data_IF_974480578893
#
_entry.id   IF_974480578893
#
_cell.length_a   1.000
_cell.length_b   1.000
_cell.length_c   1.000
_cell.angle_alpha   90.00
_cell.angle_beta   90.00
_cell.angle_gamma   90.00
#
_symmetry.space_group_name_H-M   'P 1'
#
loop_
_entity.id
_entity.type
_entity.pdbx_description
1 polymer ?
#
# COMPACT_ATOMS: atom_id res chain seq x y z
N UNK A 1 -14.78 36.64 24.70
CA UNK A 1 -15.19 36.37 23.39
C UNK A 1 -13.48 35.60 22.98
N UNK A 2 -13.67 34.33 22.84
CA UNK A 2 -12.79 33.66 22.72
C UNK A 2 -12.87 33.05 21.32
N UNK A 3 -11.57 33.33 20.35
CA UNK A 3 -11.17 33.92 18.89
C UNK A 3 -10.85 32.12 19.05
N UNK A 4 -11.65 31.43 17.99
CA UNK A 4 -11.31 29.66 16.95
C UNK A 4 -9.97 30.17 15.73
N UNK A 5 -9.22 30.15 16.31
CA UNK A 5 -8.16 29.96 15.38
C UNK A 5 -8.28 28.41 14.74
N UNK A 6 -9.37 28.29 14.43
CA UNK A 6 -8.82 26.99 13.34
C UNK A 6 -7.49 26.74 12.44
N UNK A 7 -6.56 26.26 13.28
CA UNK A 7 -5.14 25.97 12.36
C UNK A 7 -5.41 25.12 11.26
N UNK A 8 -6.14 25.73 10.32
CA UNK A 8 -6.26 25.32 8.75
C UNK A 8 -4.50 24.76 8.23
N UNK A 9 -3.77 23.60 8.94
CA UNK A 9 -2.65 23.38 8.20
C UNK A 9 -3.26 22.38 7.21
N UNK A 10 -3.03 22.58 5.99
CA UNK A 10 -3.90 22.37 4.67
C UNK A 10 -3.77 20.86 4.83
N UNK A 11 -5.14 19.76 5.36
CA UNK A 11 -4.72 18.62 5.81
C UNK A 11 -5.19 17.55 4.46
N UNK A 12 -5.42 18.43 3.43
CA UNK A 12 -6.05 17.40 2.03
C UNK A 12 -5.08 16.09 1.78
N UNK A 13 -3.78 16.19 1.78
CA UNK A 13 -3.09 15.15 1.24
C UNK A 13 -2.52 14.14 2.76
N UNK A 14 -1.84 14.55 3.42
CA UNK A 14 -1.67 13.80 4.73
C UNK A 14 -2.97 13.13 5.06
N UNK A 15 -3.82 13.55 5.22
CA UNK A 15 -5.18 12.69 5.64
C UNK A 15 -5.56 11.77 4.81
N UNK A 16 -5.50 12.09 3.01
CA UNK A 16 -4.96 11.33 2.16
C UNK A 16 -4.70 9.47 2.39
N UNK A 17 -3.55 9.87 2.56
CA UNK A 17 -2.21 8.80 2.97
C UNK A 17 -3.05 7.92 4.38
N UNK A 18 -2.93 8.61 5.11
CA UNK A 18 -3.73 8.17 6.51
C UNK A 18 -5.00 6.99 6.17
N UNK A 19 -5.46 7.58 5.42
CA UNK A 19 -7.03 7.00 4.55
C UNK A 19 -6.09 5.52 4.36
N UNK A 20 -5.33 6.07 3.54
CA UNK A 20 -4.96 4.41 2.61
C UNK A 20 -4.42 3.63 3.10
N UNK A 21 -3.65 4.04 4.58
CA UNK A 21 -2.76 3.13 5.23
C UNK A 21 -4.26 2.23 5.95
N UNK A 22 -4.86 3.24 6.82
CA UNK A 22 -6.16 2.40 7.28
C UNK A 22 -6.76 1.19 6.89
N UNK A 23 -7.26 1.47 5.50
CA UNK A 23 -8.21 0.29 4.41
C UNK A 23 -6.91 -0.59 4.18
N UNK A 24 -5.76 -0.05 3.62
CA UNK A 24 -4.98 -1.17 3.40
C UNK A 24 -4.55 -2.10 4.85
N UNK A 25 -4.29 -1.48 6.12
CA UNK A 25 -4.56 -2.84 7.01
C UNK A 25 -5.66 -3.38 7.30
N UNK A 26 -7.10 -2.61 7.15
CA UNK A 26 -8.42 -3.42 7.46
C UNK A 26 -8.44 -4.46 6.56
N UNK A 27 -7.96 -4.40 5.17
CA UNK A 27 -8.25 -5.30 4.31
C UNK A 27 -7.04 -6.60 4.42
N UNK A 28 -5.52 -5.80 5.03
CA UNK A 28 -4.91 -7.08 5.05
C UNK A 28 -5.28 -7.89 6.69
N UNK A 29 -6.10 -7.12 7.88
CA UNK A 29 -6.59 -7.97 8.83
C UNK A 29 -7.57 -8.72 8.91
N UNK A 30 -8.49 -8.53 7.68
CA UNK A 30 -9.53 -9.33 7.24
C UNK A 30 -9.46 -10.99 6.97
N UNK A 31 -9.48 -11.90 7.49
CA UNK A 31 -9.06 -13.26 7.58
C UNK A 31 -10.11 -13.84 5.73
N UNK A 32 -11.13 -13.48 6.21
CA UNK A 32 -12.06 -13.55 5.11
C UNK A 32 -11.89 -12.81 3.56
N UNK A 33 -10.88 -11.28 3.71
CA UNK A 33 -10.62 -10.95 2.51
C UNK A 33 -9.76 -11.75 1.71
N UNK A 34 -9.66 -12.27 0.42
CA UNK A 34 -9.10 -12.98 -0.56
C UNK A 34 -7.85 -11.69 -1.12
N UNK A 35 -6.70 -11.89 -0.29
CA UNK A 35 -5.36 -10.66 -0.81
C UNK A 35 -5.30 -10.47 -2.26
N UNK A 36 -6.28 -9.61 -2.87
CA UNK A 36 -5.76 -9.22 -4.33
C UNK A 36 -5.50 -7.62 -4.66
N UNK A 37 -4.16 -7.63 -5.09
CA UNK A 37 -3.25 -6.40 -5.38
C UNK A 37 -4.44 -5.36 -6.65
N UNK A 38 -5.17 -6.01 -7.37
CA UNK A 38 -5.96 -5.27 -8.28
C UNK A 38 -7.30 -4.84 -7.77
N UNK A 39 -7.79 -5.80 -6.71
CA UNK A 39 -8.74 -5.14 -5.53
C UNK A 39 -9.14 -4.41 -4.59
N UNK A 40 -7.32 -4.69 -3.98
CA UNK A 40 -7.71 -3.61 -3.20
C UNK A 40 -6.85 -2.10 -3.58
N UNK A 41 -6.46 -1.85 -4.94
CA UNK A 41 -6.16 -0.93 -5.63
C UNK A 41 -7.64 0.15 -5.77
N UNK A 42 -8.33 -0.79 -6.59
CA UNK A 42 -10.19 -0.88 -6.84
C UNK A 42 -10.75 -0.17 -5.12
N UNK A 43 -10.38 -0.43 -4.40
CA UNK A 43 -10.86 -0.50 -2.74
C UNK A 43 -10.75 1.32 -2.65
N UNK A 44 -9.41 1.10 -2.58
CA UNK A 44 -8.71 2.79 -2.68
C UNK A 44 -9.11 3.48 -4.02
N UNK A 45 -9.24 3.46 -4.85
CA UNK A 45 -10.20 4.38 -5.70
C UNK A 45 -11.41 4.86 -5.40
N UNK A 46 -12.20 3.82 -4.93
CA UNK A 46 -13.71 3.78 -4.64
C UNK A 46 -13.71 4.66 -3.39
N UNK A 47 -12.89 4.44 -2.50
CA UNK A 47 -13.26 4.87 -1.28
C UNK A 47 -12.26 5.81 -0.90
N UNK A 48 -11.60 6.34 -1.55
CA UNK A 48 -10.50 7.53 -1.05
C UNK A 48 -9.64 8.30 -2.27
N UNK A 49 -9.24 8.07 -3.48
CA UNK A 49 -8.91 8.92 -4.24
C UNK A 49 -9.26 7.97 -5.54
N UNK A 50 -10.32 8.71 -6.17
CA UNK A 50 -10.65 7.82 -7.69
C UNK A 50 -8.99 7.84 -8.92
N UNK A 51 -8.00 8.55 -8.63
CA UNK A 51 -6.71 8.69 -8.99
C UNK A 51 -5.47 8.15 -8.88
N UNK A 52 -6.02 7.60 -7.29
CA UNK A 52 -5.39 6.45 -7.07
C UNK A 52 -4.16 5.30 -7.83
N UNK A 53 -2.57 5.28 -7.92
CA UNK A 53 -1.92 4.63 -8.33
C UNK A 53 -1.19 3.69 -7.50
N UNK A 54 -0.58 2.46 -8.53
CA UNK A 54 -0.06 1.69 -7.92
C UNK A 54 0.83 1.57 -6.44
N UNK A 55 1.95 2.58 -6.85
CA UNK A 55 2.88 3.43 -5.78
C UNK A 55 2.32 3.82 -4.67
N UNK A 56 0.75 4.53 -5.03
CA UNK A 56 0.20 4.81 -3.28
C UNK A 56 0.09 3.78 -2.24
N UNK A 57 -0.72 2.67 -3.39
CA UNK A 57 -1.06 1.55 -2.38
C UNK A 57 0.39 0.85 -2.05
N UNK A 58 1.01 0.30 -2.74
CA UNK A 58 2.50 -0.30 -2.16
C UNK A 58 3.53 0.67 -1.09
N UNK A 59 2.90 2.09 -1.22
CA UNK A 59 3.87 3.14 -0.44
C UNK A 59 2.91 3.14 1.21
N UNK A 60 1.91 3.32 0.85
CA UNK A 60 0.89 2.37 2.22
C UNK A 60 1.04 0.74 2.43
N UNK A 61 1.13 0.13 1.67
CA UNK A 61 1.71 -1.46 2.44
C UNK A 61 3.37 -1.30 3.30
N UNK A 62 4.12 -0.58 2.80
CA UNK A 62 5.10 -0.73 3.57
C UNK A 62 5.32 0.21 4.59
N UNK A 63 4.24 1.23 4.57
CA UNK A 63 4.23 1.87 6.15
C UNK A 63 3.28 0.94 6.76
N UNK A 64 2.46 0.29 6.83
CA UNK A 64 1.83 -0.53 7.23
C UNK A 64 2.43 -1.78 8.19
N UNK A 65 3.29 -2.12 6.90
CA UNK A 65 4.31 -3.47 7.61
C UNK A 65 5.43 -3.04 8.74
N UNK A 66 5.28 -1.52 8.41
CA UNK A 66 6.56 -1.55 9.06
C UNK A 66 5.64 -1.35 10.81
N UNK A 67 4.44 -0.74 11.03
CA UNK A 67 3.62 -1.19 12.26
C UNK A 67 3.12 -2.21 12.65
N UNK A 68 2.81 -3.14 11.20
CA UNK A 68 2.01 -4.39 11.82
C UNK A 68 2.76 -5.46 11.41
N UNK A 69 4.20 -6.26 11.92
CA UNK A 69 4.69 -7.17 11.07
C UNK A 69 4.04 -8.30 10.83
N UNK A 70 3.18 -8.55 11.55
CA UNK A 70 2.43 -10.00 11.49
C UNK A 70 1.22 -9.98 10.28
N UNK A 71 0.97 -8.39 9.56
CA UNK A 71 0.35 -8.65 8.40
C UNK A 71 1.92 -8.95 7.08
N UNK A 72 3.13 -9.03 7.36
CA UNK A 72 3.66 -9.61 6.07
C UNK A 72 3.47 -10.71 5.12
N UNK A 73 3.15 -11.61 5.97
CA UNK A 73 2.55 -12.88 4.57
C UNK A 73 1.78 -12.45 3.55
N UNK A 74 0.79 -11.75 4.24
CA UNK A 74 -0.25 -11.21 3.31
C UNK A 74 0.28 -9.57 2.31
N UNK A 75 0.80 -9.34 2.74
CA UNK A 75 1.34 -8.23 1.94
C UNK A 75 2.29 -8.42 1.20
N UNK A 76 2.99 -9.65 1.46
CA UNK A 76 4.05 -10.79 0.26
C UNK A 76 3.29 -10.88 -0.93
N UNK A 77 2.15 -11.55 -0.47
CA UNK A 77 0.60 -11.88 -2.05
C UNK A 77 0.52 -10.82 -2.45
N UNK A 78 0.66 -9.63 -1.87
CA UNK A 78 -0.04 -8.52 -3.10
C UNK A 78 1.20 -7.90 -3.55
N UNK A 79 2.11 -7.98 -3.15
CA UNK A 79 3.38 -7.95 -3.81
C UNK A 79 4.20 -8.27 -4.85
N UNK A 80 3.93 -9.55 -4.83
CA UNK A 80 3.74 -10.58 -5.77
C UNK A 80 3.48 -10.57 -6.65
N UNK A 81 2.44 -10.26 -6.30
CA UNK A 81 0.94 -10.07 -7.59
C UNK A 81 0.86 -8.63 -8.16
N UNK A 82 1.70 -7.87 -7.66
CA UNK A 82 1.91 -6.08 -8.05
C UNK A 82 2.88 -6.59 -9.11
N UNK A 83 3.87 -7.27 -8.54
CA UNK A 83 5.27 -7.62 -9.60
C UNK A 83 5.04 -8.25 -10.41
N UNK A 84 3.87 -9.23 -10.98
CA UNK A 84 3.48 -10.50 -11.23
C UNK A 84 2.39 -9.45 -12.82
N UNK A 85 1.67 -8.58 -12.04
CA UNK A 85 0.91 -7.82 -12.82
C UNK A 85 1.79 -6.56 -13.69
N UNK A 86 2.70 -5.75 -13.15
CA UNK A 86 3.63 -5.31 -13.50
C UNK A 86 4.50 -5.99 -14.92
N UNK A 87 5.16 -7.36 -14.45
CA UNK A 87 5.88 -7.84 -15.55
C UNK A 87 5.03 -8.11 -16.57
N UNK A 88 3.99 -8.25 -16.35
CA UNK A 88 2.64 -8.47 -17.83
C UNK A 88 2.77 -7.92 -18.52
N UNK A 89 2.39 -6.27 -17.74
CA UNK A 89 2.13 -5.06 -18.32
C UNK A 89 3.34 -4.38 -18.94
N UNK A 90 5.05 -4.88 -18.72
CA UNK A 90 6.13 -4.42 -19.27
C UNK A 90 6.21 -4.37 -20.73
N UNK A 91 5.19 -5.88 -21.34
CA UNK A 91 5.50 -5.53 -22.55
C UNK A 91 5.07 -4.45 -23.28
N UNK A 92 4.42 -3.36 -22.57
CA UNK A 92 3.23 -2.42 -23.04
C UNK A 92 3.40 -0.96 -21.66
N UNK A 93 4.74 -0.87 -21.51
CA UNK A 93 5.13 0.12 -20.52
C UNK A 93 4.98 0.04 -18.67
N UNK A 94 6.00 1.21 -17.92
CA UNK A 94 5.67 1.69 -16.86
C UNK A 94 7.00 0.55 -16.05
N UNK A 95 7.74 1.11 -15.88
CA UNK A 95 8.94 0.36 -15.21
C UNK A 95 8.99 0.91 -13.25
N UNK A 96 8.29 1.92 -13.31
CA UNK A 96 8.23 2.34 -11.81
C UNK A 96 7.53 1.37 -10.58
N UNK A 97 6.75 0.65 -11.01
CA UNK A 97 6.07 -0.33 -10.21
C UNK A 97 6.58 -1.57 -9.89
N UNK A 98 7.72 -2.23 -10.84
CA UNK A 98 8.22 -3.03 -10.55
C UNK A 98 9.21 -3.05 -10.01
N UNK A 99 10.15 -1.63 -10.11
CA UNK A 99 10.91 -1.48 -8.25
C UNK A 99 10.43 -1.05 -6.88
N UNK A 100 9.05 -0.44 -6.93
CA UNK A 100 8.83 -0.46 -5.91
C UNK A 100 8.25 -2.14 -5.34
N UNK A 101 7.81 -2.75 -6.04
CA UNK A 101 7.45 -3.97 -5.54
C UNK A 101 8.67 -4.93 -5.29
N UNK A 102 9.56 -4.82 -6.08
CA UNK A 102 10.75 -5.41 -5.85
C UNK A 102 11.47 -4.66 -4.00
N UNK A 103 11.27 -3.01 -3.99
CA UNK A 103 11.68 -2.69 -2.72
C UNK A 103 11.31 -3.55 -1.60
N UNK A 104 9.84 -3.20 -1.86
CA UNK A 104 8.67 -3.88 -0.75
C UNK A 104 8.78 -5.67 -0.66
N UNK A 105 9.53 -6.23 -1.31
CA UNK A 105 9.43 -7.85 -1.25
C UNK A 105 11.29 -7.94 -1.36
N UNK A 106 11.91 -6.93 -1.12
CA UNK A 106 13.31 -6.94 -0.49
C UNK A 106 13.36 -6.43 1.08
N UNK A 107 12.25 -5.69 1.46
CA UNK A 107 11.89 -5.36 2.78
C UNK A 107 11.53 -6.25 3.76
N UNK A 108 10.78 -7.61 2.99
CA UNK A 108 9.92 -8.45 3.62
C UNK A 108 10.66 -10.10 3.56
N UNK A 109 11.90 -9.52 2.97
CA UNK A 109 12.92 -10.94 3.29
C UNK A 109 13.46 -11.41 4.80
N UNK A 110 13.35 -11.95 5.42
CA UNK A 110 13.87 -12.34 6.85
C UNK A 110 15.23 -11.99 6.47
N UNK A 111 15.45 -11.79 7.09
CA UNK A 111 17.09 -11.66 7.70
C UNK A 111 17.54 -13.29 7.84
N UNK A 112 17.76 -13.87 6.98
CA UNK A 112 18.73 -15.65 7.07
C UNK A 112 19.46 -15.11 8.11
N UNK A 113 19.87 -15.78 8.96
CA UNK A 113 20.73 -16.22 10.04
C UNK A 113 21.85 -16.74 8.94
N UNK A 114 23.12 -15.99 8.94
CA UNK A 114 24.17 -17.00 8.50
C UNK A 114 24.22 -17.86 9.23
N UNK A 115 24.18 -19.71 8.88
CA UNK A 115 24.72 -20.51 9.38
C UNK A 115 26.18 -20.76 9.04
#
# INVERSE_FOLDING_TARGET
MNSYQANSSSPSNAQSDECVEALVRWRLADPAWLPSFQNLLDDVRTCIDMNAGPPLVLSALMSVLKSHPELASRARLLAEEARGSAAARIRKSNGNVVGFAQRLLNSLRPASPRI
#
